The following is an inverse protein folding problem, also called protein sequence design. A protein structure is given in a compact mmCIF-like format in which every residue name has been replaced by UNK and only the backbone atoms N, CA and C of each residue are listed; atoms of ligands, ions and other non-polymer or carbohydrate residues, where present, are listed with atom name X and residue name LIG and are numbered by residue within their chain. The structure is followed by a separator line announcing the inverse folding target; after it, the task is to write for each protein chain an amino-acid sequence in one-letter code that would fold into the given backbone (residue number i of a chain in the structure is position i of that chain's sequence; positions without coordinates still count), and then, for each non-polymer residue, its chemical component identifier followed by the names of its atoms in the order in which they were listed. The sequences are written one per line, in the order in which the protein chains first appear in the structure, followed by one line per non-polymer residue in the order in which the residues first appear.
data_IF_069028290397
#
_entry.id   IF_069028290397
#
_cell.length_a   1.000
_cell.length_b   1.000
_cell.length_c   1.000
_cell.angle_alpha   90.00
_cell.angle_beta   90.00
_cell.angle_gamma   90.00
#
_symmetry.space_group_name_H-M   'P 1'
#
loop_
_entity.id
_entity.type
_entity.pdbx_description
1 polymer ?
#
# COMPACT_ATOMS: atom_id res chain seq x y z
N UNK A 1 -16.34 -37.72 -39.64
CA UNK A 1 -15.58 -37.19 -38.95
C UNK A 1 -15.66 -35.46 -39.57
N UNK A 2 -16.47 -34.72 -38.47
CA UNK A 2 -16.97 -33.66 -39.04
C UNK A 2 -16.14 -32.66 -38.51
N UNK A 3 -15.55 -31.61 -39.29
CA UNK A 3 -14.20 -30.62 -38.60
C UNK A 3 -15.48 -29.79 -37.87
N UNK A 4 -15.17 -29.30 -37.30
CA UNK A 4 -16.18 -27.94 -36.50
C UNK A 4 -15.19 -26.88 -36.99
N UNK A 5 -15.27 -26.07 -37.94
CA UNK A 5 -14.57 -24.58 -38.30
C UNK A 5 -15.29 -23.27 -37.22
N UNK A 6 -13.74 -23.63 -36.25
CA UNK A 6 -13.99 -21.82 -35.60
C UNK A 6 -14.35 -20.94 -36.28
N UNK A 7 -15.49 -20.32 -35.71
CA UNK A 7 -15.88 -18.71 -35.99
C UNK A 7 -14.92 -17.75 -35.44
N UNK A 8 -13.97 -17.40 -36.26
CA UNK A 8 -13.30 -16.39 -36.28
C UNK A 8 -14.15 -15.05 -36.01
N UNK A 9 -14.06 -14.49 -35.09
CA UNK A 9 -14.44 -13.06 -35.08
C UNK A 9 -14.50 -12.58 -35.70
N UNK A 10 -15.37 -11.77 -36.57
CA UNK A 10 -15.48 -10.55 -37.83
C UNK A 10 -15.05 -9.38 -37.34
N UNK A 11 -14.29 -8.54 -38.05
CA UNK A 11 -14.02 -7.31 -38.01
C UNK A 11 -14.93 -6.37 -37.82
N UNK A 12 -16.69 -6.89 -38.16
CA UNK A 12 -17.67 -5.96 -38.21
C UNK A 12 -18.33 -5.80 -37.20
N UNK A 13 -18.31 -6.26 -36.08
CA UNK A 13 -18.62 -6.34 -34.61
C UNK A 13 -18.13 -5.17 -33.60
N UNK A 14 -17.42 -4.64 -34.72
CA UNK A 14 -16.13 -3.29 -33.64
C UNK A 14 -16.76 -2.20 -33.62
N UNK A 15 -17.84 -2.05 -34.69
CA UNK A 15 -18.37 -0.62 -35.20
C UNK A 15 -19.71 0.25 -34.23
N UNK A 16 -19.54 -0.54 -33.13
CA UNK A 16 -20.92 0.15 -32.46
C UNK A 16 -20.48 0.67 -30.79
N UNK A 17 -19.16 0.12 -30.64
CA UNK A 17 -19.09 1.01 -29.25
C UNK A 17 -18.28 2.96 -29.34
N UNK A 18 -18.82 3.17 -29.92
CA UNK A 18 -18.85 4.60 -30.01
C UNK A 18 -20.01 5.11 -28.94
N UNK A 19 -21.24 4.28 -28.43
CA UNK A 19 -22.34 4.42 -27.61
C UNK A 19 -21.48 4.45 -26.27
N UNK A 20 -21.08 3.41 -25.70
CA UNK A 20 -20.21 3.73 -24.86
C UNK A 20 -19.42 3.75 -24.17
N UNK A 21 -18.25 4.50 -25.33
CA UNK A 21 -17.44 5.26 -24.99
C UNK A 21 -18.01 6.83 -25.06
N UNK A 22 -18.90 7.12 -25.53
CA UNK A 22 -20.26 8.56 -25.30
C UNK A 22 -20.55 8.25 -23.83
N UNK A 23 -20.95 7.18 -23.73
CA UNK A 23 -21.41 6.77 -22.33
C UNK A 23 -20.90 7.34 -21.01
N UNK A 24 -19.24 6.42 -21.75
CA UNK A 24 -18.35 6.71 -20.20
C UNK A 24 -17.90 8.49 -20.47
N UNK A 25 -17.85 8.77 -21.43
CA UNK A 25 -17.84 10.60 -21.61
C UNK A 25 -18.35 11.19 -20.84
N UNK A 26 -19.69 10.74 -20.82
CA UNK A 26 -21.15 11.75 -20.29
C UNK A 26 -20.95 11.23 -18.74
N UNK A 27 -20.71 10.20 -18.50
CA UNK A 27 -20.72 9.75 -16.86
C UNK A 27 -19.23 10.45 -16.01
N UNK A 28 -18.18 10.45 -17.13
CA UNK A 28 -17.12 11.52 -16.85
C UNK A 28 -17.25 13.36 -16.72
N UNK A 29 -17.85 13.49 -17.68
CA UNK A 29 -18.83 15.19 -17.26
C UNK A 29 -19.48 15.01 -16.35
N UNK A 30 -20.67 14.40 -16.51
CA UNK A 30 -21.61 14.30 -15.00
C UNK A 30 -21.30 14.13 -13.65
N UNK A 31 -20.15 13.29 -13.78
CA UNK A 31 -19.11 13.25 -12.45
C UNK A 31 -18.41 14.25 -12.23
N UNK A 32 -17.74 14.99 -13.23
CA UNK A 32 -17.43 16.37 -13.12
C UNK A 32 -17.45 17.63 -12.82
N UNK A 33 -19.25 17.89 -12.86
CA UNK A 33 -19.95 18.44 -12.47
C UNK A 33 -20.59 18.42 -10.99
N UNK A 34 -20.58 17.55 -10.49
CA UNK A 34 -20.86 17.18 -9.38
C UNK A 34 -19.63 17.35 -7.72
N UNK A 35 -19.56 18.54 -7.40
CA UNK A 35 -18.27 18.94 -6.44
C UNK A 35 -18.13 18.25 -5.29
N UNK A 36 -19.43 17.06 -4.74
CA UNK A 36 -18.98 15.87 -3.93
C UNK A 36 -18.62 14.73 -4.47
N UNK A 37 -18.98 14.36 -5.80
CA UNK A 37 -18.21 12.94 -6.04
C UNK A 37 -17.00 13.11 -6.38
N UNK A 38 -16.33 14.40 -6.65
CA UNK A 38 -14.91 14.73 -6.74
C UNK A 38 -14.31 14.76 -5.17
N UNK A 39 -14.78 14.90 -4.69
CA UNK A 39 -14.14 15.00 -3.46
C UNK A 39 -14.17 13.74 -2.79
N UNK A 40 -14.89 12.81 -3.10
CA UNK A 40 -15.68 11.70 -2.69
C UNK A 40 -14.20 10.87 -3.14
N UNK A 41 -13.41 10.76 -4.77
CA UNK A 41 -12.89 9.95 -5.14
C UNK A 41 -11.76 10.65 -4.77
N UNK A 42 -11.35 11.88 -4.68
CA UNK A 42 -9.96 12.32 -4.29
C UNK A 42 -9.59 11.85 -3.06
N UNK A 43 -11.10 11.63 -2.01
CA UNK A 43 -10.39 11.37 -0.58
C UNK A 43 -10.41 9.33 -0.68
N UNK A 44 -10.24 8.43 -1.75
CA UNK A 44 -10.15 7.45 -2.02
C UNK A 44 -8.68 7.15 -1.43
N UNK A 45 -8.41 5.91 -0.81
CA UNK A 45 -7.43 6.01 0.09
C UNK A 45 -7.25 6.59 0.73
N UNK A 46 -8.50 7.36 1.54
CA UNK A 46 -8.40 7.82 3.36
C UNK A 46 -7.78 8.98 3.04
N UNK A 47 -7.15 9.27 4.62
CA UNK A 47 -6.63 10.67 5.06
C UNK A 47 -4.80 10.19 5.45
N UNK A 48 -4.73 8.78 4.15
CA UNK A 48 -3.21 8.58 4.69
C UNK A 48 -2.17 9.24 4.24
N UNK A 49 -1.11 9.74 4.80
CA UNK A 49 0.36 10.61 4.68
C UNK A 49 0.45 9.76 3.36
N UNK A 50 0.65 8.57 3.56
CA UNK A 50 1.62 7.76 2.47
C UNK A 50 1.11 7.93 1.21
N UNK A 51 -0.47 7.88 1.25
CA UNK A 51 -1.01 8.05 -0.30
C UNK A 51 -0.38 9.62 -0.83
N UNK A 52 -0.78 10.62 0.13
CA UNK A 52 -0.36 11.93 -0.50
C UNK A 52 1.29 12.01 -0.91
N UNK A 53 2.48 11.56 -0.32
CA UNK A 53 3.49 11.04 -0.35
C UNK A 53 3.77 10.58 -2.20
N UNK A 54 2.81 9.41 -2.22
CA UNK A 54 2.75 8.67 -3.04
C UNK A 54 2.45 9.37 -4.50
N UNK A 55 1.16 10.04 -4.34
CA UNK A 55 0.39 10.96 -5.24
C UNK A 55 1.78 11.59 -6.00
N UNK A 56 3.08 12.69 -4.85
CA UNK A 56 4.07 13.27 -5.16
C UNK A 56 4.80 12.81 -5.93
N UNK A 57 4.78 12.17 -5.03
CA UNK A 57 6.08 10.99 -6.53
C UNK A 57 5.59 10.83 -8.01
N UNK A 58 4.36 10.46 -7.98
CA UNK A 58 4.23 10.62 -9.14
C UNK A 58 4.04 11.71 -10.21
N UNK A 59 3.18 12.61 -9.38
CA UNK A 59 3.37 13.83 -10.17
C UNK A 59 4.57 14.61 -10.20
N UNK A 60 5.61 14.30 -9.17
CA UNK A 60 6.73 14.49 -10.14
C UNK A 60 7.26 14.17 -11.13
N UNK A 61 7.32 12.53 -10.86
CA UNK A 61 7.98 11.45 -12.58
C UNK A 61 7.20 12.19 -13.76
N UNK A 62 5.63 12.67 -13.53
CA UNK A 62 4.98 12.93 -14.77
C UNK A 62 5.84 13.96 -15.55
N UNK A 63 5.78 15.31 -14.16
CA UNK A 63 6.88 16.73 -14.65
C UNK A 63 7.68 16.30 -15.10
N UNK A 64 8.45 15.47 -14.26
CA UNK A 64 10.43 15.24 -15.66
C UNK A 64 10.38 14.68 -16.68
N UNK A 65 8.89 14.21 -17.15
CA UNK A 65 8.69 13.91 -18.74
C UNK A 65 7.94 14.93 -19.23
N UNK A 66 7.95 15.90 -18.93
CA UNK A 66 6.61 16.93 -19.37
C UNK A 66 5.51 16.77 -19.80
N UNK A 67 4.77 15.65 -19.07
CA UNK A 67 3.51 15.24 -18.88
C UNK A 67 2.64 16.03 -18.18
N UNK A 68 2.05 16.94 -18.31
CA UNK A 68 1.26 18.14 -17.72
C UNK A 68 -0.19 17.39 -17.29
N UNK A 69 -0.52 17.48 -15.43
CA UNK A 69 -1.47 17.17 -14.28
C UNK A 69 -2.43 17.87 -14.65
N UNK A 70 -2.96 18.32 -15.97
CA UNK A 70 -4.02 18.78 -16.21
C UNK A 70 -5.76 18.29 -15.84
N UNK A 71 -6.48 19.49 -15.66
CA UNK A 71 -8.17 18.70 -15.18
C UNK A 71 -7.60 17.91 -14.16
N UNK A 72 -9.66 17.67 -13.28
CA UNK A 72 -9.83 16.83 -11.87
C UNK A 72 -9.40 15.70 -12.39
N UNK A 73 -10.12 15.08 -13.67
CA UNK A 73 -9.91 13.55 -13.96
C UNK A 73 -8.08 12.67 -13.67
N UNK A 74 -7.41 13.59 -14.37
CA UNK A 74 -6.38 13.38 -14.14
C UNK A 74 -5.53 13.39 -12.97
N UNK A 75 -5.86 14.21 -11.60
CA UNK A 75 -5.59 14.52 -10.33
C UNK A 75 -6.49 13.27 -9.44
N UNK A 76 -7.63 12.81 -10.00
CA UNK A 76 -8.42 11.64 -9.55
C UNK A 76 -7.25 10.23 -10.15
N UNK A 77 -7.11 9.89 -11.36
CA UNK A 77 -6.68 8.81 -11.90
C UNK A 77 -4.98 8.82 -10.65
N UNK A 78 -4.38 10.16 -10.69
CA UNK A 78 -3.35 9.71 -9.85
C UNK A 78 -3.55 9.37 -8.53
N UNK A 79 -4.31 10.23 -7.86
CA UNK A 79 -4.69 10.26 -6.63
C UNK A 79 -4.83 8.24 -6.55
N UNK A 80 -6.14 7.40 -7.13
CA UNK A 80 -6.50 5.88 -7.55
C UNK A 80 -5.05 5.53 -7.81
N UNK A 81 -4.27 5.92 -8.71
CA UNK A 81 -2.95 4.90 -9.08
C UNK A 81 -2.07 5.26 -8.09
N UNK A 82 -2.09 6.15 -6.96
CA UNK A 82 -1.34 6.58 -5.82
C UNK A 82 -1.59 5.07 -4.84
N UNK A 83 -3.04 5.50 -4.39
CA UNK A 83 -3.33 4.30 -3.38
C UNK A 83 -3.82 3.05 -3.72
N UNK A 84 -3.45 2.72 -4.75
CA UNK A 84 -3.42 1.19 -4.98
C UNK A 84 -2.15 0.80 -5.14
N UNK A 85 -1.04 1.26 -5.48
CA UNK A 85 0.27 1.66 -4.89
C UNK A 85 0.42 1.09 -3.39
N UNK A 86 0.18 2.21 -2.60
CA UNK A 86 0.20 1.66 -1.33
C UNK A 86 -0.32 0.64 -0.66
N UNK A 87 -1.53 0.40 -1.28
CA UNK A 87 -2.11 -0.89 -0.87
C UNK A 87 -1.25 -2.45 -1.59
N UNK A 88 -0.55 -2.63 -2.62
CA UNK A 88 0.05 -3.63 -2.88
C UNK A 88 1.63 -3.36 -2.31
N UNK A 89 1.98 -1.89 -1.76
CA UNK A 89 3.08 -2.19 -0.82
C UNK A 89 2.65 -2.92 0.33
N UNK A 90 1.75 -2.12 1.07
CA UNK A 90 0.64 -3.02 1.97
C UNK A 90 0.85 -4.47 2.37
N UNK A 91 0.05 -4.50 1.46
CA UNK A 91 0.38 -6.40 1.21
C UNK A 91 1.46 -6.78 1.29
N UNK A 92 2.18 -6.45 0.53
CA UNK A 92 3.36 -7.42 0.22
C UNK A 92 4.45 -6.99 1.75
N UNK A 93 4.30 -5.94 2.53
CA UNK A 93 4.87 -5.86 3.36
C UNK A 93 4.07 -6.67 4.69
N UNK A 94 3.34 -7.10 4.30
CA UNK A 94 2.45 -7.98 5.82
C UNK A 94 3.08 -9.32 5.22
N UNK A 95 2.89 -9.58 3.99
CA UNK A 95 3.32 -10.97 3.81
C UNK A 95 5.18 -11.45 4.07
N UNK A 96 6.26 -10.06 4.23
CA UNK A 96 7.76 -10.60 4.30
C UNK A 96 7.20 -10.12 5.43
N UNK A 97 7.14 -9.90 6.79
CA UNK A 97 6.64 -9.57 7.90
C UNK A 97 6.42 -10.48 9.07
N UNK A 98 7.23 -10.97 9.80
CA UNK A 98 6.79 -12.20 10.84
C UNK A 98 5.41 -11.45 11.63
N UNK A 99 4.65 -12.26 12.30
CA UNK A 99 3.85 -11.89 13.20
C UNK A 99 4.46 -11.07 14.60
N UNK A 100 5.72 -11.57 14.96
CA UNK A 100 6.32 -11.08 15.87
C UNK A 100 6.72 -9.12 15.92
N UNK A 101 7.12 -9.25 14.20
CA UNK A 101 7.22 -7.97 14.37
C UNK A 101 6.40 -7.21 14.35
N UNK A 102 4.87 -7.84 13.44
CA UNK A 102 3.46 -6.88 13.61
C UNK A 102 3.46 -6.41 15.22
N UNK A 103 3.60 -7.44 15.99
CA UNK A 103 3.54 -7.28 17.58
C UNK A 103 4.40 -6.08 18.20
N UNK A 104 5.85 -6.06 17.89
CA UNK A 104 6.95 -4.97 17.62
C UNK A 104 6.34 -3.80 17.38
N UNK A 105 5.26 -3.50 16.10
CA UNK A 105 5.03 -2.26 15.19
C UNK A 105 3.67 -2.03 16.73
N UNK A 106 2.78 -2.89 16.61
CA UNK A 106 2.10 -2.44 17.70
C UNK A 106 2.17 -2.26 19.08
N UNK A 107 3.47 -2.72 19.59
CA UNK A 107 4.27 -2.12 20.84
C UNK A 107 4.60 -0.54 20.76
N UNK A 108 5.29 -0.38 19.62
CA UNK A 108 6.08 0.94 19.20
C UNK A 108 4.45 2.07 18.91
N UNK A 109 3.46 1.72 18.50
CA UNK A 109 2.60 2.25 17.96
C UNK A 109 1.75 2.93 19.94
N UNK A 110 2.22 2.57 20.74
CA UNK A 110 1.65 2.53 22.07
C UNK A 110 2.61 3.53 23.08
N UNK A 111 4.19 3.25 22.43
CA UNK A 111 5.08 3.67 23.31
C UNK A 111 5.74 5.12 22.21
N UNK A 112 6.35 5.98 22.90
CA UNK A 112 7.22 7.22 22.36
C UNK A 112 8.40 6.32 21.50
N UNK A 113 8.89 5.41 22.26
CA UNK A 113 10.06 4.43 21.99
C UNK A 113 9.76 3.14 22.53
N UNK A 114 10.43 1.67 21.97
CA UNK A 114 10.83 0.90 22.33
C UNK A 114 12.44 0.20 22.29
N UNK A 115 12.89 0.08 23.62
CA UNK A 115 14.36 0.51 23.58
C UNK A 115 15.08 -1.26 23.24
N UNK A 116 16.24 -0.90 23.27
CA UNK A 116 16.93 -1.97 22.16
C UNK A 116 17.31 -2.75 23.32
N UNK A 117 16.88 -2.67 24.65
CA UNK A 117 16.68 -3.76 25.66
C UNK A 117 15.43 -4.55 25.51
N UNK A 118 14.41 -3.71 25.12
CA UNK A 118 13.20 -4.35 24.82
C UNK A 118 12.93 -5.27 23.44
N UNK A 119 13.41 -4.71 22.96
CA UNK A 119 13.25 -5.36 21.42
C UNK A 119 14.30 -6.78 21.76
N UNK A 120 15.29 -6.98 22.18
CA UNK A 120 15.92 -7.89 22.10
C UNK A 120 15.32 -8.92 22.89
N UNK A 121 15.14 -8.65 24.39
CA UNK A 121 14.06 -9.77 25.05
C UNK A 121 12.92 -10.32 24.19
N UNK A 122 12.14 -9.43 23.33
CA UNK A 122 11.10 -9.72 22.59
C UNK A 122 12.05 -10.94 21.27
N UNK A 123 13.04 -10.32 20.43
CA UNK A 123 13.47 -11.25 19.80
C UNK A 123 14.37 -12.61 20.18
N UNK A 124 14.96 -12.24 20.98
CA UNK A 124 15.29 -13.64 22.16
C UNK A 124 14.30 -14.89 22.48
N UNK A 125 12.90 -14.19 22.72
CA UNK A 125 11.60 -15.32 23.19
C UNK A 125 11.67 -15.95 21.65
N UNK A 126 11.35 -14.86 20.95
CA UNK A 126 10.69 -15.09 19.23
C UNK A 126 11.85 -16.23 19.00
N UNK A 127 13.18 -15.76 18.70
CA UNK A 127 13.93 -17.06 18.57
C UNK A 127 14.29 -18.19 19.23
N UNK A 128 14.03 -18.22 20.35
CA UNK A 128 13.87 -19.62 21.14
C UNK A 128 12.61 -20.22 20.26
N UNK A 129 11.75 -19.59 20.30
CA UNK A 129 10.72 -20.37 19.81
C UNK A 129 10.52 -21.11 18.31
N UNK A 130 11.96 -20.77 17.64
CA UNK A 130 11.53 -20.94 16.23
C UNK A 130 13.29 -21.05 15.71
N UNK A 131 13.94 -21.73 16.72
CA UNK A 131 15.26 -21.64 16.27
C UNK A 131 16.05 -22.11 14.86
N UNK A 132 15.02 -23.55 14.25
CA UNK A 132 15.08 -22.74 12.45
C UNK A 132 15.27 -22.33 11.57
N UNK A 133 14.59 -21.68 12.02
CA UNK A 133 14.41 -20.43 11.53
C UNK A 133 15.17 -19.35 11.65
N UNK A 134 15.43 -18.78 12.43
CA UNK A 134 16.07 -17.56 13.04
C UNK A 134 17.40 -17.85 14.66
N UNK A 135 18.19 -18.98 14.69
CA UNK A 135 18.79 -19.15 15.07
C UNK A 135 19.95 -18.53 14.40
N UNK A 136 20.44 -18.13 13.48
CA UNK A 136 21.33 -17.79 12.96
C UNK A 136 21.47 -16.30 12.62
N UNK A 137 20.27 -15.31 12.95
CA UNK A 137 19.85 -14.06 13.17
C UNK A 137 20.27 -12.94 14.46
N UNK A 138 20.75 -12.27 14.05
CA UNK A 138 20.59 -11.27 15.30
C UNK A 138 19.80 -9.94 15.20
N UNK A 139 19.81 -9.38 16.07
CA UNK A 139 18.74 -8.47 16.23
C UNK A 139 18.65 -7.23 15.14
N UNK A 140 19.86 -6.68 14.27
CA UNK A 140 19.47 -5.78 13.47
C UNK A 140 19.24 -6.41 12.49
N UNK A 141 19.38 -8.21 12.20
CA UNK A 141 19.23 -8.71 10.53
C UNK A 141 17.23 -9.01 10.96
N UNK A 142 17.02 -9.08 11.98
CA UNK A 142 15.55 -9.30 12.57
C UNK A 142 14.52 -8.12 12.69
N UNK A 143 15.00 -6.49 12.54
CA UNK A 143 14.97 -5.59 12.41
C UNK A 143 14.90 -5.34 10.94
N UNK A 144 15.79 -5.52 10.27
CA UNK A 144 16.68 -4.73 8.46
C UNK A 144 15.18 -4.38 7.55
N UNK A 145 14.53 -5.13 7.83
CA UNK A 145 12.99 -5.08 6.88
C UNK A 145 12.43 -4.00 6.99
N UNK A 146 12.07 -4.02 8.89
CA UNK A 146 11.05 -2.82 9.18
C UNK A 146 12.00 -1.11 8.99
N UNK A 147 13.12 -1.37 9.07
CA UNK A 147 14.07 -0.52 9.13
C UNK A 147 13.88 0.17 7.28
N UNK A 148 14.24 -0.95 6.83
CA UNK A 148 14.53 -0.28 4.96
C UNK A 148 12.59 0.08 4.54
N UNK A 149 11.79 -0.79 5.21
CA UNK A 149 10.22 -0.36 4.93
C UNK A 149 9.87 0.89 5.59
N UNK A 150 10.93 1.86 6.40
CA UNK A 150 10.57 2.78 6.67
C UNK A 150 9.12 2.80 7.70
N UNK A 151 9.32 1.53 8.50
CA UNK A 151 7.94 1.57 9.89
C UNK A 151 8.31 1.85 11.06
N UNK A 152 10.09 1.62 11.04
CA UNK A 152 10.57 1.87 12.41
C UNK A 152 11.88 2.95 12.12
N UNK A 153 12.13 3.76 12.74
CA UNK A 153 13.65 4.77 13.08
C UNK A 153 14.10 4.18 13.69
N UNK A 154 15.73 4.56 13.78
CA UNK A 154 16.07 4.25 14.83
C UNK A 154 16.47 5.73 16.01
N UNK A 155 16.30 5.86 16.97
CA UNK A 155 16.47 6.95 17.93
C UNK A 155 17.36 6.59 18.65
N UNK A 156 17.62 7.64 19.90
CA UNK A 156 18.60 7.27 21.07
C UNK A 156 18.29 5.93 21.87
N UNK A 157 19.00 5.35 22.00
CA UNK A 157 18.89 3.45 22.51
C UNK A 157 17.64 2.99 22.39
N UNK A 158 16.97 2.70 21.21
CA UNK A 158 15.81 2.01 20.93
C UNK A 158 15.43 2.57 19.51
N UNK A 159 13.90 2.16 19.25
CA UNK A 159 13.46 2.32 17.63
C UNK A 159 11.94 3.60 18.11
N UNK A 160 11.95 4.28 17.42
CA UNK A 160 10.48 4.40 17.31
C UNK A 160 9.47 4.06 16.39
N UNK A 161 8.20 4.57 16.23
CA UNK A 161 7.00 3.84 14.76
C UNK A 161 7.51 5.36 14.21
N UNK A 162 7.70 5.10 12.76
CA UNK A 162 7.26 6.10 12.11
C UNK A 162 5.73 6.47 11.95
N UNK A 163 5.71 7.72 11.18
CA UNK A 163 4.30 8.08 10.33
C UNK A 163 3.47 7.01 9.46
N UNK A 164 4.71 6.27 8.73
CA UNK A 164 3.98 5.35 7.89
C UNK A 164 3.70 3.97 8.50
N UNK A 165 4.79 3.69 9.82
CA UNK A 165 4.60 2.66 10.53
C UNK A 165 3.67 2.80 10.91
N UNK A 166 2.48 3.81 11.70
CA UNK A 166 1.27 4.27 12.40
C UNK A 166 0.36 4.11 11.25
N UNK A 167 0.54 4.49 10.26
CA UNK A 167 -0.52 4.22 8.73
C UNK A 167 -0.53 2.43 8.42
N UNK A 168 0.73 1.86 8.57
CA UNK A 168 0.42 0.71 8.56
C UNK A 168 -0.43 -0.41 9.34
N UNK A 169 -0.32 0.30 10.60
CA UNK A 169 -1.00 -0.77 11.89
C UNK A 169 -2.42 -0.26 12.08
N UNK A 170 -2.54 1.21 11.60
CA UNK A 170 -4.65 1.09 10.99
C UNK A 170 -4.67 0.57 9.98
N UNK A 171 -4.13 0.82 9.14
CA UNK A 171 -4.71 -0.15 7.75
C UNK A 171 -4.69 -1.83 8.05
N UNK A 172 -3.87 -2.23 8.56
CA UNK A 172 -3.66 -3.49 9.41
C UNK A 172 -5.31 -3.74 10.14
N UNK A 173 -5.54 -3.11 11.00
CA UNK A 173 -6.43 -2.96 11.94
C UNK A 173 -7.91 -2.80 11.09
N UNK A 174 -7.98 -2.09 10.36
CA UNK A 174 -9.17 -1.16 9.01
C UNK A 174 -9.54 -2.56 8.31
N UNK A 175 -8.69 -3.15 7.91
CA UNK A 175 -9.10 -4.01 6.88
C UNK A 175 -8.91 -5.70 7.26
N UNK A 176 -9.38 -5.87 8.66
CA UNK A 176 -9.26 -7.30 9.06
C UNK A 176 -8.08 -7.88 8.66
N UNK A 177 -6.94 -8.05 8.26
CA UNK A 177 -5.92 -8.82 8.72
C UNK A 177 -5.47 -8.94 9.88
N UNK A 178 -4.95 -10.47 10.32
CA UNK A 178 -4.74 -11.04 11.61
C UNK A 178 -3.54 -10.44 11.88
N UNK A 179 -3.06 -9.89 13.20
CA UNK A 179 -1.59 -9.67 13.86
C UNK A 179 -1.29 -10.89 14.30
N UNK A 180 -2.35 -12.39 14.44
CA UNK A 180 -1.47 -13.22 14.41
C UNK A 180 -1.39 -14.46 12.94
N UNK A 181 0.04 -13.86 13.12
CA UNK A 181 0.70 -14.78 11.57
C UNK A 181 1.67 -15.52 12.33
N UNK A 182 2.05 -16.88 11.68
CA UNK A 182 3.28 -17.33 12.10
C UNK A 182 4.32 -16.84 11.68
N UNK A 183 5.81 -17.16 12.36
CA UNK A 183 6.46 -16.84 11.61
C UNK A 183 6.94 -17.10 9.75
#
# INVERSE_FOLDING_TARGET
MSCHHDKLYSPKDYRDDNSFLKTLKQKAIDASESSKDVTDLLEYGGEFSIVSEQQELIEKQLGQRDLAIEGQTTKILVRQLAASQVIAWFEKTYYDIFGSQIALLQLASLKDKVTDEEISKIFEKVKHENPEALGSWSTEQYLEYLIQSKLIEKVDKGFAITVRGNEFIKILTGSGYSAEKNL
#
